data_IF_749662924266
#
_entry.id   IF_749662924266
#
_cell.length_a   1.000
_cell.length_b   1.000
_cell.length_c   1.000
_cell.angle_alpha   90.00
_cell.angle_beta   90.00
_cell.angle_gamma   90.00
#
_symmetry.space_group_name_H-M   'P 1'
#
loop_
_entity.id
_entity.type
_entity.pdbx_description
1 polymer ?
#
# COMPACT_ATOMS: atom_id res chain seq x y z
N UNK A 1 -9.33 9.60 12.15
CA UNK A 1 -8.53 10.18 10.64
C UNK A 1 -8.48 11.85 10.93
N UNK A 2 -6.88 12.22 10.72
CA UNK A 2 -6.57 13.70 10.18
C UNK A 2 -5.81 14.20 9.16
N UNK A 3 -6.06 14.91 8.36
CA UNK A 3 -5.70 15.46 7.31
C UNK A 3 -5.29 17.20 7.19
N UNK A 4 -4.18 17.72 7.69
CA UNK A 4 -3.86 18.61 7.38
C UNK A 4 -3.28 19.27 6.30
N UNK A 5 -3.02 18.21 5.08
CA UNK A 5 -3.08 18.83 3.49
C UNK A 5 -1.37 18.14 3.33
N UNK A 6 -0.79 17.65 4.36
CA UNK A 6 0.13 17.35 4.03
C UNK A 6 0.51 15.76 4.59
N UNK A 7 -0.60 14.96 4.99
CA UNK A 7 -0.63 13.55 5.55
C UNK A 7 -1.98 13.12 5.75
N UNK A 8 -2.00 11.94 6.29
CA UNK A 8 -2.88 11.46 7.04
C UNK A 8 -2.64 10.51 7.99
N UNK A 9 -3.59 10.61 9.21
CA UNK A 9 -3.11 9.72 10.09
C UNK A 9 -4.00 8.55 10.33
N UNK A 10 -3.86 7.31 10.44
CA UNK A 10 -4.83 6.54 10.66
C UNK A 10 -4.69 5.66 11.97
N UNK A 11 -5.61 5.23 12.80
CA UNK A 11 -5.77 4.39 13.73
C UNK A 11 -6.41 3.38 13.52
N UNK A 12 -5.61 2.45 14.62
CA UNK A 12 -6.35 1.02 14.41
C UNK A 12 -7.99 1.10 15.57
N UNK A 13 -8.54 -0.04 14.67
CA UNK A 13 -9.57 -0.01 15.78
C UNK A 13 -9.17 -0.50 16.89
N UNK A 14 -10.04 0.33 18.22
CA UNK A 14 -9.47 -0.04 19.46
C UNK A 14 -9.82 -1.34 19.81
N UNK A 15 -10.74 -1.85 19.20
CA UNK A 15 -11.17 -3.57 19.16
C UNK A 15 -10.00 -4.03 18.60
N UNK A 16 -8.95 -4.12 17.89
CA UNK A 16 -8.11 -5.05 17.04
C UNK A 16 -7.32 -5.65 17.67
N UNK A 17 -7.15 -6.20 18.08
CA UNK A 17 -6.04 -7.47 19.41
C UNK A 17 -5.13 -7.98 17.94
N UNK A 18 -4.06 -7.41 17.55
CA UNK A 18 -2.97 -8.42 16.90
C UNK A 18 -3.10 -8.96 17.42
N UNK A 19 -2.46 -10.50 17.00
CA UNK A 19 -2.55 -12.20 17.83
C UNK A 19 -0.97 -11.84 18.22
N UNK A 20 0.25 -10.93 17.70
CA UNK A 20 1.79 -11.31 18.40
C UNK A 20 2.41 -10.23 18.27
N UNK A 21 1.35 -8.95 19.04
CA UNK A 21 2.17 -7.61 18.92
C UNK A 21 2.89 -7.47 20.39
N UNK A 22 3.76 -6.93 20.88
CA UNK A 22 4.46 -6.90 21.98
C UNK A 22 3.68 -5.50 22.19
N UNK A 23 2.87 -5.16 23.55
CA UNK A 23 2.04 -4.33 23.89
C UNK A 23 2.88 -2.67 23.23
N UNK A 24 3.97 -2.80 23.72
CA UNK A 24 4.44 -1.36 22.78
C UNK A 24 4.13 -1.29 21.84
N UNK A 25 3.47 -2.13 20.95
CA UNK A 25 2.89 -1.44 19.17
C UNK A 25 1.43 -1.73 19.10
N UNK A 26 0.98 -1.33 20.47
CA UNK A 26 -0.63 -1.71 20.24
C UNK A 26 -1.27 0.00 19.91
N UNK A 27 -2.03 -0.09 18.50
CA UNK A 27 -2.92 1.57 18.68
C UNK A 27 -1.40 2.09 18.36
N UNK A 28 -0.53 1.66 17.75
CA UNK A 28 0.52 2.61 16.61
C UNK A 28 -0.40 3.39 15.77
N UNK A 29 -0.33 4.39 15.48
CA UNK A 29 -0.56 5.19 14.75
C UNK A 29 -0.25 5.16 13.31
N UNK A 30 -0.30 4.91 12.18
CA UNK A 30 0.27 5.14 10.71
C UNK A 30 0.07 6.03 10.41
N UNK A 31 1.35 6.73 9.98
CA UNK A 31 1.32 7.99 9.62
C UNK A 31 1.52 7.93 7.79
N UNK A 32 0.59 8.44 6.94
CA UNK A 32 0.89 8.78 5.10
C UNK A 32 1.08 10.13 4.82
N UNK A 33 2.53 9.86 4.19
CA UNK A 33 2.29 11.16 4.00
C UNK A 33 2.06 11.63 2.49
N UNK A 34 2.06 12.19 1.94
CA UNK A 34 1.81 12.60 0.51
C UNK A 34 3.12 13.12 0.03
N UNK A 35 2.82 12.18 -1.63
CA UNK A 35 3.69 12.60 -2.29
C UNK A 35 3.27 13.46 -3.32
N UNK A 36 4.12 14.32 -3.67
CA UNK A 36 4.24 15.20 -4.51
C UNK A 36 5.05 17.10 -4.50
N UNK A 37 5.24 17.47 -5.47
CA UNK A 37 6.00 18.92 -5.20
C UNK A 37 5.02 19.64 -4.26
N UNK A 38 5.61 20.47 -3.56
CA UNK A 38 4.46 21.58 -2.67
C UNK A 38 4.27 22.80 -3.35
N UNK A 39 4.42 22.51 -4.59
CA UNK A 39 3.49 23.63 -5.95
C UNK A 39 2.60 23.05 -6.60
N UNK A 40 2.01 24.31 -6.79
CA UNK A 40 0.67 23.94 -7.14
C UNK A 40 0.49 23.21 -9.18
N UNK A 41 0.10 21.93 -9.55
CA UNK A 41 0.35 21.58 -10.57
C UNK A 41 0.29 22.36 -11.93
N UNK A 42 1.01 22.55 -12.79
CA UNK A 42 1.48 23.12 -14.03
C UNK A 42 0.82 21.64 -14.45
N UNK A 43 -0.44 21.75 -14.87
CA UNK A 43 -1.58 21.26 -16.33
C UNK A 43 -1.17 19.68 -16.18
N UNK A 44 0.06 18.98 -15.58
CA UNK A 44 0.09 17.54 -15.53
C UNK A 44 0.65 17.03 -14.59
N UNK A 45 -0.87 16.50 -14.15
CA UNK A 45 -0.43 15.57 -12.73
C UNK A 45 0.99 14.68 -12.62
N UNK A 46 1.70 15.28 -12.27
CA UNK A 46 3.18 14.10 -12.48
C UNK A 46 2.68 12.97 -11.62
N UNK A 47 3.63 12.34 -12.56
CA UNK A 47 3.29 10.67 -12.46
C UNK A 47 3.67 10.38 -10.47
N UNK A 48 3.81 11.00 -10.01
CA UNK A 48 4.52 10.86 -8.34
C UNK A 48 2.94 11.15 -7.87
N UNK A 49 2.10 12.08 -8.32
CA UNK A 49 0.95 12.40 -7.63
C UNK A 49 0.12 11.26 -8.10
N UNK A 50 -0.09 11.00 -8.89
CA UNK A 50 -0.50 9.58 -9.05
C UNK A 50 -0.54 8.40 -8.20
N UNK A 51 0.65 8.36 -7.80
CA UNK A 51 1.16 7.34 -6.33
C UNK A 51 0.85 8.22 -5.37
N UNK A 52 0.44 9.28 -5.26
CA UNK A 52 0.33 9.50 -3.62
C UNK A 52 -0.75 9.05 -3.02
N UNK A 53 -0.65 7.85 -2.19
CA UNK A 53 -1.69 7.24 -0.88
C UNK A 53 -2.34 8.34 -0.28
N UNK A 54 -2.27 9.37 -0.06
CA UNK A 54 -2.90 10.14 0.51
C UNK A 54 -4.34 10.63 -0.58
N UNK A 55 -3.42 11.08 -1.51
CA UNK A 55 -5.06 11.41 -3.03
C UNK A 55 -5.41 10.35 -3.02
N UNK A 56 -5.07 9.18 -3.31
CA UNK A 56 -5.84 8.30 -3.27
C UNK A 56 -6.74 7.52 -2.14
N UNK A 57 -6.44 7.90 -1.03
CA UNK A 57 -7.83 7.65 -0.08
C UNK A 57 -8.76 8.45 0.24
N UNK A 58 -8.48 9.93 -0.06
CA UNK A 58 -8.81 11.28 -0.17
C UNK A 58 -10.17 10.75 -1.29
N UNK A 59 -9.95 10.86 -2.61
CA UNK A 59 -10.60 9.98 -3.62
C UNK A 59 -11.51 9.21 -3.19
N UNK A 60 -11.20 7.54 -2.49
CA UNK A 60 -11.28 6.47 -2.03
C UNK A 60 -12.67 7.15 -1.11
N UNK A 61 -12.24 7.75 -0.07
CA UNK A 61 -13.41 8.57 1.13
C UNK A 61 -14.78 8.98 0.20
N UNK A 62 -14.07 10.11 -0.82
CA UNK A 62 -15.55 10.83 -1.05
C UNK A 62 -16.20 10.17 -2.45
N UNK A 63 -15.76 8.97 -2.89
CA UNK A 63 -16.31 8.15 -3.89
C UNK A 63 -17.64 7.28 -3.39
N UNK A 64 -17.04 7.01 -1.87
CA UNK A 64 -17.72 6.09 -1.02
C UNK A 64 -18.61 6.70 0.08
N UNK A 65 -18.26 7.96 0.18
CA UNK A 65 -19.07 8.89 1.41
C UNK A 65 -20.96 8.29 1.32
N UNK A 66 -20.94 8.59 -0.02
CA UNK A 66 -22.79 8.43 -0.28
C UNK A 66 -23.39 7.02 -0.23
N UNK A 67 -22.34 5.78 0.26
CA UNK A 67 -23.22 4.72 0.66
C UNK A 67 -22.13 4.24 1.87
N UNK A 68 -21.37 4.14 2.20
CA UNK A 68 -20.75 4.07 3.58
C UNK A 68 -21.43 3.68 4.71
N UNK A 69 -21.42 2.47 5.10
CA UNK A 69 -22.36 1.73 5.90
C UNK A 69 -21.35 1.56 7.10
N UNK A 70 -20.06 1.60 7.22
CA UNK A 70 -19.61 0.89 8.29
C UNK A 70 -18.42 1.46 8.94
N UNK A 71 -17.82 1.69 9.42
CA UNK A 71 -16.60 1.93 10.66
C UNK A 71 -15.65 1.67 10.16
N UNK A 72 -15.57 0.44 9.16
CA UNK A 72 -14.17 0.37 8.23
C UNK A 72 -13.71 1.20 7.29
N UNK A 73 -12.79 0.95 6.97
CA UNK A 73 -11.90 2.17 5.63
C UNK A 73 -12.87 1.80 4.97
N UNK A 74 -12.27 0.52 4.62
CA UNK A 74 -12.60 -0.13 3.53
C UNK A 74 -14.07 -0.91 3.31
N UNK A 75 -14.67 -0.93 2.50
CA UNK A 75 -16.12 -1.13 2.09
C UNK A 75 -16.28 -1.36 0.69
N UNK A 76 -17.36 -2.64 0.65
CA UNK A 76 -18.25 -3.10 -0.76
C UNK A 76 -18.17 -2.13 -1.18
N UNK A 77 -18.03 -1.92 -2.09
CA UNK A 77 -18.23 -1.05 -3.61
C UNK A 77 -19.37 -1.53 -4.20
N UNK A 78 -19.65 -2.49 -4.30
CA UNK A 78 -20.77 -2.81 -5.30
C UNK A 78 -21.75 -3.93 -4.91
N UNK A 79 -22.93 -4.70 -5.79
CA UNK A 79 -23.59 -6.28 -5.35
C UNK A 79 -24.33 -6.10 -3.86
N UNK A 80 -25.28 -6.43 -3.16
CA UNK A 80 -25.74 -6.52 -1.61
C UNK A 80 -25.42 -6.21 -0.45
N UNK A 81 -24.23 -6.16 -0.55
CA UNK A 81 -23.60 -5.53 0.50
C UNK A 81 -22.54 -4.11 0.01
N UNK A 82 -22.94 -3.28 -0.82
CA UNK A 82 -22.57 -2.41 -0.93
C UNK A 82 -22.67 -1.32 0.27
N UNK A 83 -21.10 -0.94 0.84
CA UNK A 83 -21.68 0.42 1.95
C UNK A 83 -21.17 -0.84 3.20
N UNK A 84 -21.21 -2.01 3.06
CA UNK A 84 -20.43 -3.02 4.22
C UNK A 84 -19.50 -2.87 4.48
N UNK A 85 -18.67 -3.72 5.11
CA UNK A 85 -17.32 -3.71 5.86
C UNK A 85 -16.09 -4.61 5.00
N UNK A 86 -15.63 -4.25 4.16
CA UNK A 86 -14.64 -5.24 3.40
C UNK A 86 -13.94 -6.69 4.65
N UNK A 87 -14.22 -7.78 3.68
CA UNK A 87 -13.66 -8.67 4.28
C UNK A 87 -12.19 -8.63 3.82
N UNK A 88 -11.43 -9.04 4.83
CA UNK A 88 -10.25 -9.55 4.95
C UNK A 88 -9.48 -10.02 3.79
N UNK A 89 -10.23 -11.01 3.01
CA UNK A 89 -9.79 -12.38 2.35
C UNK A 89 -10.26 -11.17 0.77
N UNK A 90 -11.54 -10.59 0.91
CA UNK A 90 -12.11 -9.68 -0.45
C UNK A 90 -10.84 -8.60 -0.65
N UNK A 91 -10.09 -7.71 0.11
CA UNK A 91 -9.29 -6.97 0.24
C UNK A 91 -7.55 -7.73 -0.69
N UNK A 92 -7.31 -8.47 0.65
CA UNK A 92 -6.44 -9.85 -0.36
C UNK A 92 -6.41 -9.96 -2.02
N UNK A 93 -7.87 -9.95 -2.33
CA UNK A 93 -8.13 -10.49 -3.75
C UNK A 93 -7.86 -9.49 -4.19
N UNK A 94 -8.28 -8.06 -4.32
CA UNK A 94 -8.58 -7.09 -4.47
C UNK A 94 -6.68 -6.57 -4.92
N UNK A 95 -5.82 -6.82 -3.59
CA UNK A 95 -4.58 -6.76 -3.92
C UNK A 95 -3.94 -7.18 -5.34
N UNK A 96 -4.33 -8.91 -5.31
CA UNK A 96 -3.46 -9.75 -6.42
C UNK A 96 -4.14 -9.27 -7.59
N UNK A 97 -5.52 -8.67 -7.89
CA UNK A 97 -6.06 -8.38 -8.97
C UNK A 97 -5.40 -7.11 -9.25
N UNK A 98 -4.63 -6.15 -9.06
CA UNK A 98 -4.15 -5.28 -9.06
C UNK A 98 -3.26 -5.08 -9.36
N UNK A 99 -2.29 -5.99 -9.08
CA UNK A 99 -0.99 -6.54 -9.17
C UNK A 99 -0.74 -6.93 -10.47
N UNK A 100 -2.08 -8.10 -10.82
CA UNK A 100 -2.19 -8.68 -11.97
C UNK A 100 -2.39 -8.10 -13.50
N UNK A 101 -3.49 -6.89 -13.34
CA UNK A 101 -3.94 -5.90 -14.14
C UNK A 101 -2.67 -5.02 -14.75
N UNK A 102 -1.85 -4.54 -13.56
CA UNK A 102 -0.57 -3.96 -13.51
C UNK A 102 0.40 -4.66 -14.79
N UNK A 103 0.50 -6.20 -14.60
CA UNK A 103 1.66 -7.19 -15.14
C UNK A 103 0.95 -6.85 -16.87
N UNK A 104 -0.67 -7.29 -16.60
CA UNK A 104 -1.05 -7.80 -17.73
C UNK A 104 -1.66 -6.18 -18.84
N UNK A 105 -1.49 -5.08 -18.26
CA UNK A 105 -1.59 -4.02 -18.94
C UNK A 105 -0.12 -3.55 -19.42
N UNK A 106 1.00 -3.57 -19.19
CA UNK A 106 2.05 -3.79 -19.78
C UNK A 106 2.80 -5.05 -20.81
N UNK A 107 2.08 -5.72 -20.96
CA UNK A 107 2.50 -7.17 -21.49
C UNK A 107 3.52 -8.17 -20.99
N UNK A 108 3.24 -7.81 -19.31
CA UNK A 108 4.69 -8.74 -18.38
C UNK A 108 4.41 -10.23 -18.15
N UNK A 109 5.06 -10.75 -18.14
CA UNK A 109 4.45 -12.10 -17.54
C UNK A 109 4.34 -12.16 -16.27
N UNK A 110 3.10 -12.70 -15.91
CA UNK A 110 2.73 -12.57 -14.40
C UNK A 110 3.69 -13.33 -13.59
N UNK A 111 4.02 -12.29 -12.13
CA UNK A 111 5.05 -13.37 -10.87
C UNK A 111 4.44 -14.48 -10.62
N UNK A 112 4.45 -15.53 -10.32
CA UNK A 112 4.68 -17.16 -9.61
C UNK A 112 4.17 -16.80 -8.55
N UNK A 113 2.99 -17.36 -7.67
CA UNK A 113 2.21 -17.11 -6.43
C UNK A 113 2.46 -15.64 -5.56
N UNK A 114 1.94 -14.79 -6.62
CA UNK A 114 1.18 -13.67 -6.23
C UNK A 114 0.20 -13.90 -5.21
N UNK A 115 0.27 -12.98 -3.87
CA UNK A 115 -0.59 -13.31 -2.67
C UNK A 115 -0.69 -11.47 -2.09
N UNK A 116 -1.76 -11.20 -1.70
CA UNK A 116 -2.04 -10.29 -0.91
C UNK A 116 -0.63 -9.45 -0.11
N UNK A 117 -0.36 -10.01 0.19
CA UNK A 117 0.94 -9.46 1.03
C UNK A 117 2.50 -9.63 0.39
N UNK A 118 2.12 -9.60 -0.83
CA UNK A 118 3.31 -10.09 -1.99
C UNK A 118 3.76 -8.75 -2.43
N UNK A 119 2.88 -7.49 -1.88
CA UNK A 119 3.45 -6.11 -2.05
C UNK A 119 4.73 -5.72 -1.01
N UNK A 120 3.91 -6.15 0.48
CA UNK A 120 4.93 -5.99 1.73
C UNK A 120 6.29 -6.93 2.40
N UNK A 121 5.99 -7.74 1.03
CA UNK A 121 7.87 -8.48 1.13
C UNK A 121 8.31 -7.38 -0.04
N UNK A 122 8.23 -7.22 -1.46
CA UNK A 122 8.58 -6.39 -2.21
C UNK A 122 9.25 -4.88 -1.44
N UNK A 123 8.32 -4.00 -1.05
CA UNK A 123 8.52 -3.15 -0.44
C UNK A 123 9.58 -2.92 0.83
N UNK A 124 9.18 -4.04 1.57
CA UNK A 124 10.56 -3.65 2.36
C UNK A 124 11.68 -4.17 1.95
N UNK A 125 11.88 -5.62 0.95
CA UNK A 125 13.21 -5.80 0.62
C UNK A 125 13.74 -4.98 0.04
N UNK A 126 13.48 -3.76 -0.81
CA UNK A 126 13.65 -2.62 -1.62
C UNK A 126 14.03 -1.88 -0.52
N UNK A 127 13.71 -1.48 0.19
CA UNK A 127 13.94 -0.31 2.21
C UNK A 127 15.50 -1.07 2.43
N UNK A 128 15.50 -2.38 2.29
CA UNK A 128 16.63 -2.86 2.91
C UNK A 128 17.47 -2.81 1.87
N UNK A 129 17.30 -3.11 0.58
CA UNK A 129 18.23 -2.89 -0.27
C UNK A 129 19.07 -1.67 -0.37
N UNK A 130 18.15 -0.83 0.00
CA UNK A 130 18.50 0.55 -0.11
C UNK A 130 19.03 1.19 1.45
N UNK A 131 19.35 0.20 1.97
CA UNK A 131 19.99 0.32 3.28
C UNK A 131 19.77 1.38 4.06
N UNK A 132 18.23 1.10 4.73
CA UNK A 132 17.20 1.96 5.38
C UNK A 132 17.56 0.35 6.55
N UNK A 133 17.55 1.02 8.45
CA UNK A 133 17.55 0.05 9.34
C UNK A 133 16.70 -1.05 8.94
N UNK A 134 16.93 -2.00 9.63
CA UNK A 134 16.10 -2.89 9.49
C UNK A 134 15.19 -2.60 10.97
N UNK A 135 15.77 -1.94 11.83
CA UNK A 135 14.99 -1.46 13.11
C UNK A 135 13.68 -0.72 12.30
N UNK A 136 13.81 0.20 11.17
CA UNK A 136 12.82 0.81 10.92
C UNK A 136 12.06 0.23 10.16
N UNK A 137 12.58 -0.38 9.01
CA UNK A 137 11.66 -1.48 8.65
C UNK A 137 11.16 -2.57 9.03
N UNK A 138 11.15 -2.77 10.30
CA UNK A 138 10.65 -3.65 11.52
C UNK A 138 9.04 -2.45 11.92
N UNK A 139 9.94 -1.34 12.19
CA UNK A 139 8.82 -0.33 13.02
C UNK A 139 7.27 -0.41 12.01
N UNK A 140 8.23 0.57 10.83
CA UNK A 140 7.07 0.05 9.55
C UNK A 140 5.83 -1.01 9.24
N UNK A 141 6.49 -2.27 9.23
CA UNK A 141 5.94 -3.23 8.91
C UNK A 141 5.19 -3.39 10.19
N UNK A 142 5.49 -2.95 11.44
CA UNK A 142 4.52 -3.71 12.59
C UNK A 142 5.19 -4.79 12.76
N UNK A 143 6.83 -5.44 12.90
CA UNK A 143 6.88 -6.57 13.25
C UNK A 143 7.86 -6.50 14.47
N UNK A 144 7.46 -7.32 15.32
CA UNK A 144 8.27 -7.68 16.54
C UNK A 144 9.76 -8.04 16.58
N UNK A 145 10.47 -8.33 15.23
CA UNK A 145 11.52 -8.99 15.40
C UNK A 145 12.63 -8.94 13.82
N UNK A 146 13.56 -8.56 14.01
CA UNK A 146 14.22 -8.66 12.59
C UNK A 146 14.50 -9.70 12.34
N UNK A 147 14.36 -10.75 12.77
CA UNK A 147 13.85 -12.76 12.15
C UNK A 147 12.79 -12.86 11.44
N UNK A 148 12.00 -12.17 11.44
CA UNK A 148 10.38 -11.97 10.96
C UNK A 148 10.74 -11.58 9.71
N UNK A 149 11.14 -10.86 9.77
CA UNK A 149 11.63 -10.15 8.16
C UNK A 149 12.66 -11.04 7.09
N UNK A 150 13.56 -11.30 7.82
CA UNK A 150 15.03 -12.47 7.31
C UNK A 150 14.09 -13.55 6.76
N UNK A 151 13.18 -13.98 7.69
CA UNK A 151 12.54 -16.08 7.73
C UNK A 151 11.58 -16.07 6.50
N UNK A 152 10.82 -14.79 6.54
CA UNK A 152 9.46 -14.56 5.77
C UNK A 152 9.35 -13.72 4.76
N UNK A 153 9.91 -12.47 4.60
CA UNK A 153 9.74 -11.26 3.81
C UNK A 153 10.78 -11.28 2.68
N UNK A 154 11.96 -11.13 3.16
CA UNK A 154 13.00 -10.73 2.27
C UNK A 154 13.26 -11.57 0.95
N UNK A 155 12.84 -10.82 0.41
CA UNK A 155 12.78 -11.93 -0.98
C UNK A 155 14.32 -11.31 -1.88
N UNK A 156 14.65 -11.95 -3.08
CA UNK A 156 15.88 -11.40 -3.48
C UNK A 156 15.11 -10.39 -4.38
N UNK A 157 15.12 -8.84 -4.49
CA UNK A 157 14.46 -8.09 -5.37
C UNK A 157 15.28 -7.49 -6.47
N UNK A 158 17.08 -7.78 -6.45
CA UNK A 158 17.73 -7.72 -7.44
C UNK A 158 17.50 -8.16 -8.55
N UNK A 159 16.54 -9.47 -8.44
CA UNK A 159 16.39 -10.24 -9.71
C UNK A 159 15.30 -9.87 -10.32
N UNK A 160 14.68 -8.86 -9.71
CA UNK A 160 12.99 -8.35 -10.10
C UNK A 160 13.57 -6.54 -10.37
N UNK A 161 14.76 -6.64 -10.46
CA UNK A 161 14.79 -4.94 -10.65
C UNK A 161 14.00 -4.28 -12.48
N UNK A 162 14.52 -5.11 -12.92
CA UNK A 162 13.82 -4.98 -14.26
C UNK A 162 12.03 -4.92 -14.18
N UNK A 163 11.40 -5.39 -13.30
CA UNK A 163 10.32 -4.93 -13.21
C UNK A 163 9.84 -3.82 -12.46
N UNK A 164 10.33 -3.63 -11.52
CA UNK A 164 9.94 -3.12 -10.93
C UNK A 164 10.80 -1.13 -11.45
N UNK A 165 11.36 -1.21 -12.42
CA UNK A 165 12.16 -0.08 -13.25
C UNK A 165 10.90 -0.01 -14.51
N UNK A 166 10.42 -0.73 -14.81
CA UNK A 166 9.19 -0.75 -15.86
C UNK A 166 7.80 -0.36 -15.49
N UNK A 167 7.91 -0.70 -14.27
CA UNK A 167 6.59 -0.44 -13.19
C UNK A 167 6.94 1.33 -13.18
N UNK A 168 7.70 1.97 -12.77
CA UNK A 168 7.86 3.28 -12.70
C UNK A 168 8.31 4.53 -13.68
N UNK A 169 9.10 4.13 -14.88
CA UNK A 169 9.70 4.62 -15.77
C UNK A 169 8.42 4.74 -17.11
N UNK A 170 8.55 6.17 -16.87
CA UNK A 170 7.04 6.69 -18.14
C UNK A 170 7.22 5.63 -19.41
N UNK A 171 6.61 5.17 -20.22
CA UNK A 171 6.81 4.85 -21.54
C UNK A 171 7.68 6.01 -22.84
N UNK A 172 8.81 6.03 -22.57
CA UNK A 172 9.53 6.99 -23.66
C UNK A 172 8.98 6.67 -25.13
N UNK A 173 8.27 7.93 -24.70
CA UNK A 173 7.36 8.39 -26.21
C UNK A 173 8.34 7.90 -27.47
N UNK A 174 7.39 7.73 -28.23
CA UNK A 174 8.33 7.26 -29.82
C UNK A 174 8.78 8.60 -30.58
N UNK A 175 10.03 8.13 -30.48
CA UNK A 175 11.03 9.48 -31.35
C UNK A 175 10.31 9.86 -32.91
#
# INVERSE_FOLDING_TARGET
MYTDGTGVALWPNPFFFPKRLPLAHYNQVIELAAYGPSHPPDEEASSAELLCPVRALRCYIQETAGFHQSDGLFVCYGGPRKGHALSRQKLSKWVVEVIEEAYKSRGLPLPLNIRGHSTRSVSTSWAALRGVPLSEICAAASWASACTFARFYRVNVAAHHAVAAAVIQEPSGPS
#
